data_IF_043561699384
#
_entry.id   IF_043561699384
#
_cell.length_a   1.000
_cell.length_b   1.000
_cell.length_c   1.000
_cell.angle_alpha   90.00
_cell.angle_beta   90.00
_cell.angle_gamma   90.00
#
_symmetry.space_group_name_H-M   'P 1'
#
loop_
_entity.id
_entity.type
_entity.pdbx_description
1 polymer ?
#
# COMPACT_ATOMS: atom_id res chain seq x y z
N UNK A 1 2.47 5.73 -2.32
CA UNK A 1 2.81 5.92 -0.83
C UNK A 1 1.55 5.15 -0.08
N UNK A 2 1.98 4.03 0.97
CA UNK A 2 1.00 2.94 0.93
C UNK A 2 0.21 3.84 2.47
N UNK A 3 -0.79 4.92 2.36
CA UNK A 3 -1.49 5.30 3.29
C UNK A 3 -2.84 4.91 3.34
N UNK A 4 -3.79 4.58 4.21
CA UNK A 4 -4.92 4.30 4.45
C UNK A 4 -5.58 4.78 5.39
N UNK A 5 -7.25 5.02 5.67
CA UNK A 5 -7.90 5.50 6.41
C UNK A 5 -8.68 4.77 7.17
N UNK A 6 -8.32 4.78 8.18
CA UNK A 6 -8.61 3.79 9.43
C UNK A 6 -9.61 4.72 10.27
N UNK A 7 -10.23 3.94 11.13
CA UNK A 7 -11.38 4.90 12.04
C UNK A 7 -10.96 3.91 13.45
N UNK A 8 -10.62 4.42 13.89
CA UNK A 8 -10.42 4.13 15.97
C UNK A 8 -11.74 4.52 16.37
N UNK A 9 -12.10 3.52 17.50
CA UNK A 9 -13.56 3.65 18.21
C UNK A 9 -13.54 4.07 19.52
N UNK A 10 -13.51 5.32 20.30
CA UNK A 10 -13.43 5.46 21.15
C UNK A 10 -15.01 5.03 22.06
N UNK A 11 -14.67 4.74 23.34
CA UNK A 11 -16.14 4.80 24.09
C UNK A 11 -16.91 5.89 24.85
N UNK A 12 -16.16 7.21 24.79
CA UNK A 12 -15.97 8.08 24.95
C UNK A 12 -15.56 8.85 24.52
N UNK A 13 -15.49 10.34 24.49
CA UNK A 13 -14.36 11.42 23.76
C UNK A 13 -13.51 11.61 25.00
N UNK A 14 -12.48 11.39 25.02
CA UNK A 14 -11.48 11.83 25.83
C UNK A 14 -10.91 13.33 25.61
N UNK A 15 -10.76 14.12 26.90
CA UNK A 15 -9.63 15.28 26.58
C UNK A 15 -8.38 15.06 25.66
N UNK A 16 -7.77 13.93 25.82
CA UNK A 16 -6.31 13.77 24.82
C UNK A 16 -6.97 12.32 24.03
N UNK A 17 -7.16 12.94 23.11
CA UNK A 17 -7.69 11.95 21.98
C UNK A 17 -6.78 11.45 21.14
N UNK A 18 -5.72 12.05 20.88
CA UNK A 18 -4.24 11.40 20.49
C UNK A 18 -4.01 10.34 21.09
N UNK A 19 -3.72 10.81 22.25
CA UNK A 19 -3.21 9.50 23.64
C UNK A 19 -4.23 8.29 23.40
N UNK A 20 -5.35 8.76 23.33
CA UNK A 20 -6.22 7.23 23.55
C UNK A 20 -6.08 6.61 21.77
N UNK A 21 -6.16 7.08 20.73
CA UNK A 21 -6.07 6.45 19.96
C UNK A 21 -4.45 5.57 19.77
N UNK A 22 -3.66 6.06 19.93
CA UNK A 22 -2.49 5.77 20.19
C UNK A 22 -2.76 4.79 20.81
N UNK A 23 -2.97 4.42 22.52
CA UNK A 23 -3.19 3.58 22.84
C UNK A 23 -3.80 2.25 22.02
N UNK A 24 -4.79 2.34 21.40
CA UNK A 24 -5.77 1.11 20.75
C UNK A 24 -4.89 0.64 19.79
N UNK A 25 -3.78 1.88 19.09
CA UNK A 25 -2.92 1.67 17.59
C UNK A 25 -1.87 1.02 17.90
N UNK A 26 -1.20 1.16 19.56
CA UNK A 26 -0.05 0.80 19.76
C UNK A 26 0.21 -0.63 19.40
N UNK A 27 -0.68 -1.89 19.64
CA UNK A 27 -0.61 -3.20 19.15
C UNK A 27 0.22 -3.88 18.08
N UNK A 28 -0.24 -2.47 16.86
CA UNK A 28 -0.46 -2.65 15.47
C UNK A 28 0.73 -1.64 14.60
N UNK A 29 1.77 -1.44 16.06
CA UNK A 29 2.83 -0.50 15.64
C UNK A 29 4.31 -1.53 14.75
N UNK A 30 4.87 -0.94 13.96
CA UNK A 30 5.79 -1.89 13.06
C UNK A 30 7.20 -1.77 13.41
N UNK A 31 6.79 -0.53 14.43
CA UNK A 31 8.39 -0.20 15.44
C UNK A 31 8.13 -0.83 16.68
N UNK A 32 7.18 -1.68 17.13
CA UNK A 32 7.41 -2.36 18.45
C UNK A 32 8.23 -3.70 18.45
N UNK A 33 9.18 -4.00 18.83
CA UNK A 33 10.07 -4.63 18.73
C UNK A 33 9.34 -6.29 20.04
N UNK A 34 8.65 -7.30 19.45
CA UNK A 34 8.63 -8.49 20.35
C UNK A 34 9.57 -9.75 20.39
N UNK A 35 9.17 -10.49 21.39
CA UNK A 35 9.73 -11.61 22.25
C UNK A 35 10.16 -12.05 20.50
N UNK A 36 11.71 -12.68 20.44
CA UNK A 36 12.41 -13.31 19.33
C UNK A 36 10.94 -14.68 18.91
N UNK A 37 10.54 -14.84 17.53
CA UNK A 37 10.04 -15.94 17.51
C UNK A 37 10.10 -16.00 16.00
N UNK A 38 9.67 -17.97 15.83
CA UNK A 38 10.13 -18.22 14.77
C UNK A 38 9.04 -18.20 13.31
N UNK A 39 9.10 -16.99 12.16
CA UNK A 39 8.16 -17.81 11.06
C UNK A 39 8.95 -17.81 9.74
N UNK A 40 7.87 -18.21 8.92
CA UNK A 40 8.02 -19.01 7.29
C UNK A 40 8.55 -17.65 6.96
N UNK A 41 9.95 -17.44 6.02
CA UNK A 41 10.80 -16.85 5.27
C UNK A 41 10.06 -16.96 3.82
N UNK A 42 10.22 -15.27 3.47
CA UNK A 42 9.23 -14.61 2.49
C UNK A 42 10.19 -15.42 0.93
N UNK A 43 11.30 -16.36 0.88
CA UNK A 43 11.96 -17.16 0.05
C UNK A 43 11.01 -18.24 -0.36
N UNK A 44 9.89 -18.68 0.39
CA UNK A 44 9.45 -19.83 0.03
C UNK A 44 8.24 -19.74 -1.02
N UNK A 45 8.42 -20.55 -1.96
CA UNK A 45 7.81 -20.81 -3.35
C UNK A 45 8.55 -19.29 -4.22
N UNK A 46 9.43 -18.60 -3.65
CA UNK A 46 10.20 -17.51 -5.19
C UNK A 46 11.07 -17.99 -5.94
N UNK A 47 11.54 -18.96 -6.17
CA UNK A 47 11.41 -20.08 -7.12
C UNK A 47 10.61 -20.53 -8.39
N UNK A 48 9.34 -20.95 -7.67
CA UNK A 48 8.43 -21.16 -8.57
C UNK A 48 7.71 -19.91 -9.25
N UNK A 49 7.58 -19.05 -8.66
CA UNK A 49 6.76 -17.74 -8.69
C UNK A 49 8.06 -16.83 -10.25
N UNK A 50 8.98 -17.30 -10.06
CA UNK A 50 10.43 -16.37 -10.97
C UNK A 50 10.21 -17.08 -12.25
N UNK A 51 10.14 -18.52 -12.48
CA UNK A 51 10.24 -19.45 -13.56
C UNK A 51 8.81 -19.15 -13.71
N UNK A 52 7.65 -19.74 -13.31
CA UNK A 52 6.10 -18.89 -13.78
C UNK A 52 6.33 -17.62 -14.83
N UNK A 53 6.88 -16.69 -13.99
CA UNK A 53 7.09 -15.38 -14.51
C UNK A 53 7.62 -15.37 -16.28
N UNK A 54 8.82 -15.99 -15.84
CA UNK A 54 9.59 -16.72 -17.23
C UNK A 54 8.70 -17.55 -18.14
N UNK A 55 7.93 -18.40 -18.05
CA UNK A 55 7.30 -18.91 -18.83
C UNK A 55 6.16 -17.89 -19.25
N UNK A 56 5.52 -17.66 -18.25
CA UNK A 56 4.58 -16.22 -19.07
C UNK A 56 4.90 -15.61 -19.99
N UNK A 57 6.50 -15.14 -19.83
CA UNK A 57 6.85 -13.71 -20.53
C UNK A 57 7.29 -14.54 -21.97
N UNK A 58 7.80 -15.81 -21.97
CA UNK A 58 8.07 -16.76 -23.41
C UNK A 58 7.07 -16.56 -24.11
N UNK A 59 5.54 -16.95 -23.33
CA UNK A 59 4.67 -17.35 -24.57
C UNK A 59 3.72 -15.83 -25.05
N UNK A 60 3.71 -14.74 -23.88
CA UNK A 60 3.21 -13.73 -23.78
C UNK A 60 3.46 -12.37 -24.24
N UNK A 61 5.47 -12.49 -24.30
CA UNK A 61 5.94 -11.11 -24.11
C UNK A 61 6.20 -10.87 -22.51
N UNK A 62 6.80 -9.71 -22.31
CA UNK A 62 7.00 -9.27 -20.60
C UNK A 62 5.87 -8.57 -20.66
N UNK A 63 5.70 -8.29 -19.31
CA UNK A 63 4.53 -7.63 -18.82
C UNK A 63 4.65 -5.94 -19.13
N UNK A 64 6.10 -5.34 -19.02
CA UNK A 64 6.27 -4.42 -20.11
C UNK A 64 6.09 -3.87 -21.09
N UNK A 65 6.41 -5.23 -22.06
CA UNK A 65 5.58 -4.98 -23.55
C UNK A 65 4.44 -4.88 -23.42
N UNK A 66 4.17 -5.62 -22.82
CA UNK A 66 1.91 -5.60 -22.68
C UNK A 66 1.57 -4.52 -22.20
N UNK A 67 2.00 -4.04 -21.25
CA UNK A 67 2.22 -2.53 -20.84
C UNK A 67 2.30 -1.43 -21.79
N UNK A 68 3.17 -1.35 -22.86
CA UNK A 68 3.74 -0.71 -24.06
C UNK A 68 2.52 -1.03 -25.13
N UNK A 69 2.22 -2.14 -25.40
CA UNK A 69 1.37 -1.80 -26.34
C UNK A 69 0.05 -1.59 -26.29
N UNK A 70 -0.49 -1.68 -24.80
CA UNK A 70 -2.01 -1.57 -23.98
C UNK A 70 -2.11 0.47 -24.24
N UNK A 71 -1.31 0.29 -23.85
CA UNK A 71 -1.07 2.23 -23.72
C UNK A 71 -0.85 2.87 -25.13
N UNK A 72 -0.09 2.32 -25.95
CA UNK A 72 -0.39 2.99 -27.83
C UNK A 72 -1.73 2.77 -28.29
N UNK A 73 -2.48 1.54 -28.41
CA UNK A 73 -3.70 0.80 -28.55
C UNK A 73 -4.77 1.78 -27.59
N UNK A 74 -4.77 2.65 -26.70
CA UNK A 74 -6.04 3.06 -25.60
C UNK A 74 -7.01 4.01 -26.47
N UNK A 75 -7.93 4.33 -25.83
CA UNK A 75 -8.93 4.95 -26.03
C UNK A 75 -8.65 6.44 -25.19
N UNK A 76 -8.52 7.46 -25.33
CA UNK A 76 -8.44 8.60 -24.39
C UNK A 76 -9.39 8.94 -23.54
N UNK A 77 -10.47 8.53 -23.76
CA UNK A 77 -11.57 9.22 -23.75
C UNK A 77 -12.51 8.07 -22.45
N UNK A 78 -11.73 7.02 -22.29
CA UNK A 78 -12.41 5.73 -21.50
C UNK A 78 -12.03 6.29 -19.78
N UNK A 79 -13.20 5.38 -19.23
CA UNK A 79 -13.71 5.18 -17.53
C UNK A 79 -12.16 4.76 -17.11
N UNK A 80 -11.20 5.03 -15.93
CA UNK A 80 -10.76 4.28 -15.20
C UNK A 80 -11.44 2.48 -14.94
N UNK A 81 -12.57 2.46 -15.18
CA UNK A 81 -13.18 1.06 -14.91
C UNK A 81 -12.81 0.44 -16.04
N UNK A 82 -13.13 1.45 -17.22
CA UNK A 82 -13.30 0.33 -18.39
C UNK A 82 -11.75 0.07 -18.55
N UNK A 83 -10.96 1.20 -18.87
CA UNK A 83 -9.21 0.84 -18.67
C UNK A 83 -8.92 -0.38 -17.82
N UNK A 84 -9.35 -0.41 -16.77
CA UNK A 84 -8.40 -1.74 -15.65
C UNK A 84 -9.57 -2.78 -16.48
N UNK A 85 -10.65 -3.26 -16.88
CA UNK A 85 -11.20 -4.18 -17.44
C UNK A 85 -10.60 -4.48 -18.47
N UNK A 86 -10.38 -3.55 -19.24
CA UNK A 86 -9.55 -3.98 -20.92
C UNK A 86 -8.25 -3.82 -21.07
N UNK A 87 -7.46 -3.59 -20.14
CA UNK A 87 -6.27 -4.29 -18.99
C UNK A 87 -6.14 -5.42 -18.89
N UNK A 88 -7.23 -6.09 -17.93
CA UNK A 88 -7.10 -7.31 -17.52
C UNK A 88 -7.76 -8.31 -18.33
N UNK A 89 -8.11 -7.91 -19.39
CA UNK A 89 -8.62 -8.83 -20.25
C UNK A 89 -7.52 -8.60 -21.22
N UNK A 90 -6.74 -8.08 -21.49
CA UNK A 90 -5.37 -7.92 -22.20
C UNK A 90 -3.81 -8.80 -21.33
N UNK A 91 -3.95 -8.86 -20.45
CA UNK A 91 -3.54 -9.79 -19.85
C UNK A 91 -3.92 -10.99 -19.59
N UNK A 92 -4.81 -11.31 -19.56
CA UNK A 92 -5.46 -12.51 -19.08
C UNK A 92 -4.79 -13.87 -19.66
N UNK A 93 -3.93 -13.94 -20.47
CA UNK A 93 -3.45 -15.03 -21.38
C UNK A 93 -1.91 -15.27 -20.54
N UNK A 94 -1.06 -14.05 -20.27
CA UNK A 94 -0.23 -13.94 -19.12
C UNK A 94 -0.67 -14.46 -17.97
N UNK A 95 -1.62 -13.88 -17.44
CA UNK A 95 -1.88 -13.84 -15.87
C UNK A 95 -2.32 -15.52 -15.98
N UNK A 96 -2.90 -16.21 -16.88
CA UNK A 96 -3.59 -17.67 -16.64
C UNK A 96 -2.01 -18.47 -16.84
N UNK A 97 -1.31 -18.37 -17.94
CA UNK A 97 -0.21 -18.64 -17.74
C UNK A 97 1.20 -19.01 -16.79
N UNK A 98 1.61 -18.09 -16.10
CA UNK A 98 1.53 -17.41 -15.05
C UNK A 98 0.99 -18.35 -13.92
N UNK A 99 -0.15 -18.33 -13.47
CA UNK A 99 -0.71 -19.00 -12.22
C UNK A 99 -0.64 -20.61 -12.64
N UNK A 100 -1.12 -21.51 -14.04
CA UNK A 100 -0.98 -22.59 -14.15
C UNK A 100 0.29 -23.11 -14.19
N UNK A 101 1.35 -22.06 -14.55
CA UNK A 101 3.42 -22.55 -14.11
C UNK A 101 3.35 -22.64 -13.01
N UNK A 102 3.02 -21.74 -11.87
CA UNK A 102 2.90 -22.05 -10.49
C UNK A 102 2.27 -22.91 -9.90
N UNK A 103 1.43 -23.30 -10.47
CA UNK A 103 0.33 -23.86 -9.76
C UNK A 103 0.82 -25.51 -9.64
N UNK A 104 1.59 -25.70 -10.51
CA UNK A 104 2.18 -26.99 -11.10
C UNK A 104 3.75 -27.04 -10.52
N UNK A 105 4.24 -26.12 -9.83
CA UNK A 105 5.84 -26.30 -9.95
C UNK A 105 6.63 -26.67 -8.73
N UNK A 106 7.08 -27.59 -8.90
CA UNK A 106 7.46 -28.50 -7.22
C UNK A 106 8.16 -27.65 -6.25
N UNK A 107 8.31 -26.63 -6.68
CA UNK A 107 8.93 -25.69 -5.73
C UNK A 107 8.04 -24.45 -5.00
N UNK A 108 6.68 -24.78 -5.45
CA UNK A 108 5.73 -23.52 -5.13
C UNK A 108 5.47 -23.18 -3.57
N UNK A 109 5.68 -24.68 -2.66
CA UNK A 109 5.29 -24.62 -1.04
C UNK A 109 6.90 -24.70 -0.30
N UNK A 110 7.73 -24.57 -1.20
CA UNK A 110 9.28 -24.73 -0.69
C UNK A 110 9.90 -23.97 -0.66
N UNK A 111 11.09 -23.70 0.37
CA UNK A 111 12.39 -22.52 0.68
C UNK A 111 12.73 -22.74 -0.63
N UNK A 112 13.77 -21.34 -1.17
CA UNK A 112 14.74 -21.52 -1.46
C UNK A 112 16.23 -22.08 -1.25
N UNK A 113 16.52 -23.07 -1.50
CA UNK A 113 17.80 -23.78 -0.88
C UNK A 113 19.17 -22.73 -0.66
N UNK A 114 19.26 -21.55 -1.61
CA UNK A 114 20.34 -20.40 -1.63
C UNK A 114 19.72 -19.20 -0.74
N UNK A 115 18.62 -19.57 -0.17
CA UNK A 115 18.27 -18.13 0.69
C UNK A 115 18.99 -18.08 1.55
N UNK A 116 20.06 -16.85 1.90
CA UNK A 116 20.94 -16.14 2.86
C UNK A 116 21.87 -16.98 2.39
N UNK A 117 22.53 -17.37 1.83
CA UNK A 117 23.72 -18.16 1.18
C UNK A 117 24.66 -17.54 0.04
N UNK A 118 25.42 -17.25 -0.31
CA UNK A 118 26.66 -16.62 -1.07
C UNK A 118 26.22 -17.51 -2.17
N UNK A 119 26.01 -17.16 -3.53
CA UNK A 119 25.93 -17.61 -4.59
C UNK A 119 25.89 -17.04 -5.65
N UNK A 120 26.19 -18.17 -7.14
CA UNK A 120 26.01 -17.58 -8.05
C UNK A 120 24.61 -16.09 -8.71
N UNK A 121 23.63 -16.59 -7.67
CA UNK A 121 22.41 -15.70 -7.82
C UNK A 121 22.47 -14.93 -7.11
N UNK A 122 22.96 -15.05 -5.81
CA UNK A 122 22.85 -13.81 -4.69
C UNK A 122 24.19 -13.75 -4.49
N UNK A 123 24.86 -12.25 -4.29
CA UNK A 123 26.23 -11.80 -4.21
C UNK A 123 26.76 -12.34 -4.94
N UNK A 124 27.09 -12.58 -6.37
CA UNK A 124 28.20 -13.12 -7.17
C UNK A 124 29.54 -12.43 -7.27
N UNK A 125 30.34 -12.97 -6.42
CA UNK A 125 31.75 -12.86 -6.39
C UNK A 125 31.80 -12.13 -4.82
N UNK A 126 32.78 -12.12 -4.33
CA UNK A 126 33.34 -11.88 -3.14
C UNK A 126 33.48 -13.06 -1.86
N UNK A 127 32.73 -14.01 -1.97
CA UNK A 127 32.57 -14.80 -0.80
C UNK A 127 32.26 -16.38 -1.37
N UNK A 128 32.26 -16.92 -0.49
CA UNK A 128 32.81 -18.77 -1.17
C UNK A 128 30.81 -18.91 -1.49
N UNK A 129 30.44 -19.80 -2.52
CA UNK A 129 29.48 -20.05 -2.61
C UNK A 129 29.06 -21.50 -1.71
N UNK A 130 27.68 -20.85 -1.13
CA UNK A 130 27.21 -21.73 0.18
C UNK A 130 27.66 -21.09 1.70
N UNK A 131 28.58 -20.13 1.62
CA UNK A 131 28.68 -19.61 3.25
C UNK A 131 27.55 -18.50 3.50
N UNK A 132 27.14 -18.54 5.06
CA UNK A 132 26.20 -18.09 5.03
C UNK A 132 26.58 -16.22 4.88
N UNK A 133 25.15 -15.46 4.69
CA UNK A 133 25.56 -13.72 4.65
C UNK A 133 25.77 -13.80 6.20
N UNK A 134 27.04 -12.31 5.96
CA UNK A 134 27.47 -12.11 7.03
C UNK A 134 26.42 -11.39 8.14
N UNK A 135 25.35 -10.53 7.75
CA UNK A 135 24.17 -9.82 8.23
C UNK A 135 23.49 -11.28 8.89
N UNK A 136 23.54 -12.34 8.59
CA UNK A 136 22.94 -13.47 9.00
C UNK A 136 21.63 -13.04 8.52
N UNK A 137 21.03 -12.53 7.06
CA UNK A 137 19.69 -12.32 6.35
C UNK A 137 19.38 -13.90 6.01
N UNK A 138 17.89 -13.82 5.76
CA UNK A 138 17.55 -15.12 5.05
C UNK A 138 17.10 -16.44 5.97
N UNK A 139 16.82 -17.45 5.27
CA UNK A 139 16.79 -19.06 6.26
C UNK A 139 17.53 -19.88 5.60
N UNK A 140 19.13 -19.76 5.07
CA UNK A 140 19.43 -20.71 4.87
C UNK A 140 19.08 -22.24 4.45
N UNK A 141 17.93 -21.65 3.34
CA UNK A 141 17.33 -22.90 2.94
C UNK A 141 16.39 -23.23 3.85
N UNK A 142 16.52 -23.49 4.95
CA UNK A 142 15.67 -23.68 5.85
C UNK A 142 13.71 -23.30 5.34
N UNK A 143 14.08 -22.40 5.33
CA UNK A 143 12.15 -21.56 5.51
C UNK A 143 11.86 -21.43 6.43
N UNK A 144 12.62 -21.02 7.26
CA UNK A 144 12.43 -20.40 8.77
C UNK A 144 13.00 -19.30 8.83
N UNK A 145 12.71 -18.24 9.24
CA UNK A 145 13.47 -17.14 9.93
C UNK A 145 13.10 -16.73 11.97
N UNK A 146 14.10 -16.37 12.38
CA UNK A 146 13.92 -16.02 13.63
C UNK A 146 13.76 -14.22 13.65
N UNK A 147 12.51 -13.53 14.16
CA UNK A 147 12.11 -12.73 13.80
C UNK A 147 12.10 -11.67 14.93
N UNK A 148 11.84 -10.54 15.75
CA UNK A 148 11.26 -10.03 16.30
C UNK A 148 10.62 -8.76 16.29
N UNK A 149 10.59 -8.52 14.57
CA UNK A 149 9.18 -7.79 13.85
C UNK A 149 7.51 -8.29 14.42
N UNK A 150 6.82 -7.29 14.93
CA UNK A 150 5.43 -7.03 15.60
C UNK A 150 4.79 -8.04 14.23
N UNK A 151 4.52 -9.03 14.67
CA UNK A 151 3.57 -9.85 13.47
C UNK A 151 2.30 -9.33 13.65
N UNK A 152 1.78 -8.57 14.33
CA UNK A 152 0.38 -7.84 14.23
C UNK A 152 0.67 -6.48 13.91
N UNK A 153 1.61 -5.56 13.11
CA UNK A 153 2.05 -4.92 12.30
C UNK A 153 0.75 -4.36 10.98
N UNK A 154 0.61 -2.98 11.42
CA UNK A 154 -0.14 -2.65 10.63
C UNK A 154 0.30 -1.14 10.17
N UNK A 155 0.85 -0.59 10.72
CA UNK A 155 1.23 0.79 10.39
C UNK A 155 2.88 1.05 10.63
N UNK A 156 3.44 1.93 10.19
CA UNK A 156 4.78 2.76 11.08
C UNK A 156 4.86 3.92 11.61
N UNK A 157 3.88 4.71 10.62
CA UNK A 157 3.68 6.19 11.08
C UNK A 157 1.66 6.22 11.27
N UNK A 158 1.38 7.30 12.16
CA UNK A 158 -0.09 7.39 12.43
C UNK A 158 0.07 9.17 12.61
N UNK A 159 -1.29 9.94 11.92
CA UNK A 159 -1.97 11.10 12.00
C UNK A 159 -3.38 11.03 12.66
N UNK A 160 -4.15 11.64 13.01
CA UNK A 160 -5.66 12.04 13.07
C UNK A 160 -5.96 12.97 11.78
N UNK A 161 -6.80 12.42 10.98
CA UNK A 161 -6.99 13.08 9.71
C UNK A 161 -5.70 13.10 8.47
N UNK A 162 -4.55 13.37 8.16
CA UNK A 162 -3.97 13.26 8.02
C UNK A 162 -3.95 14.08 6.52
N UNK A 163 -4.08 13.03 5.05
CA UNK A 163 -4.34 13.05 4.09
C UNK A 163 -5.60 13.44 3.60
N UNK A 164 -6.71 13.13 4.44
CA UNK A 164 -7.85 12.63 4.51
C UNK A 164 -8.75 13.88 5.54
N UNK A 165 -7.82 15.01 6.08
CA UNK A 165 -8.58 15.66 7.30
C UNK A 165 -9.84 16.60 6.39
N UNK A 166 -10.78 16.05 7.52
CA UNK A 166 -12.26 16.38 7.13
C UNK A 166 -13.35 15.77 6.77
N UNK A 167 -13.07 14.08 6.42
CA UNK A 167 -13.40 13.44 5.42
C UNK A 167 -14.97 12.68 5.97
N UNK A 168 -15.07 12.82 7.03
CA UNK A 168 -16.26 12.60 7.56
C UNK A 168 -17.42 13.95 7.31
N UNK A 169 -17.31 14.33 7.03
CA UNK A 169 -18.01 15.72 6.42
C UNK A 169 -18.08 15.96 5.35
N UNK A 170 -19.10 15.61 4.81
CA UNK A 170 -19.34 15.17 3.33
C UNK A 170 -19.75 16.20 2.62
N UNK A 171 -19.54 17.31 2.85
CA UNK A 171 -19.84 19.38 2.35
C UNK A 171 -18.56 19.51 1.83
N UNK A 172 -17.91 18.75 2.91
CA UNK A 172 -16.08 19.41 2.86
C UNK A 172 -15.05 18.80 1.87
N UNK A 173 -14.71 19.14 1.07
CA UNK A 173 -13.74 18.79 -0.43
C UNK A 173 -12.49 19.38 -0.17
N UNK A 174 -11.20 19.10 0.84
CA UNK A 174 -10.13 19.25 0.88
C UNK A 174 -9.57 19.27 -0.21
N UNK A 175 -9.53 19.19 -0.95
CA UNK A 175 -8.89 19.76 -2.78
C UNK A 175 -9.45 20.77 -2.80
N UNK A 176 -10.57 21.31 -2.18
CA UNK A 176 -11.03 22.35 -2.93
C UNK A 176 -10.81 23.91 -1.94
N UNK A 177 -10.18 23.55 -0.47
CA UNK A 177 -9.66 24.48 0.29
C UNK A 177 -7.91 24.90 0.02
N UNK A 178 -8.04 26.04 -0.66
CA UNK A 178 -6.73 26.77 -0.59
C UNK A 178 -5.82 26.49 0.63
N UNK A 179 -6.13 26.27 1.45
CA UNK A 179 -4.95 26.73 2.55
C UNK A 179 -4.64 24.88 2.49
N UNK A 180 -5.09 24.08 1.84
CA UNK A 180 -4.04 22.85 1.78
C UNK A 180 -3.37 22.82 0.19
N UNK A 181 -3.30 23.15 -0.44
CA UNK A 181 -2.27 23.76 -1.60
C UNK A 181 -0.93 24.89 -1.35
N UNK A 182 0.18 24.47 -1.50
CA UNK A 182 1.67 24.69 -1.91
C UNK A 182 2.03 24.59 -2.75
N UNK A 183 3.36 26.04 -3.19
CA UNK A 183 3.74 25.78 -4.14
C UNK A 183 4.98 24.48 -4.58
N UNK A 184 4.73 23.63 -5.69
CA UNK A 184 5.07 22.80 -5.65
C UNK A 184 6.95 22.43 -5.90
N UNK A 185 7.61 21.86 -4.97
CA UNK A 185 8.56 22.25 -5.19
C UNK A 185 9.64 21.22 -5.71
N UNK A 186 9.07 20.60 -7.01
CA UNK A 186 9.52 19.94 -8.10
C UNK A 186 9.82 20.99 -8.82
N UNK A 187 8.78 21.90 -9.07
CA UNK A 187 8.99 22.79 -10.08
C UNK A 187 9.32 24.40 -9.81
N UNK A 188 9.05 24.56 -8.83
CA UNK A 188 9.35 25.88 -8.06
C UNK A 188 8.12 26.56 -8.41
N UNK A 189 6.69 26.33 -8.23
CA UNK A 189 5.95 27.23 -9.00
C UNK A 189 5.46 27.13 -10.25
N UNK A 190 6.41 26.71 -11.39
CA UNK A 190 6.48 26.78 -12.98
C UNK A 190 5.74 26.08 -13.72
N UNK A 191 5.23 25.05 -12.93
CA UNK A 191 4.53 23.99 -13.44
C UNK A 191 5.41 22.87 -14.95
N UNK A 192 6.51 23.56 -14.76
CA UNK A 192 7.25 22.72 -15.73
C UNK A 192 9.08 22.58 -14.98
N UNK A 193 8.98 21.21 -14.95
CA UNK A 193 10.30 21.02 -14.27
C UNK A 193 11.88 21.15 -15.32
N UNK A 194 12.17 21.99 -14.35
CA UNK A 194 13.36 22.52 -15.36
C UNK A 194 14.87 21.77 -15.29
N UNK A 195 14.96 20.57 -14.38
CA UNK A 195 16.28 19.18 -14.45
C UNK A 195 16.21 18.90 -15.48
N UNK A 196 17.28 17.67 -15.90
CA UNK A 196 17.50 17.13 -16.80
C UNK A 196 16.11 16.14 -17.10
N UNK A 197 15.75 15.56 -15.92
CA UNK A 197 14.79 14.24 -16.35
C UNK A 197 13.34 15.29 -17.21
N UNK A 198 13.48 16.73 -16.55
CA UNK A 198 12.54 17.69 -17.52
C UNK A 198 12.39 17.93 -18.97
N UNK A 199 14.01 18.49 -18.85
CA UNK A 199 14.45 18.53 -20.43
C UNK A 199 14.35 17.33 -21.41
N UNK A 200 14.88 16.32 -20.80
CA UNK A 200 15.22 15.02 -21.45
C UNK A 200 13.49 14.57 -22.27
N UNK A 201 12.55 14.84 -21.10
CA UNK A 201 11.18 14.20 -21.33
C UNK A 201 10.40 14.88 -22.33
N UNK A 202 10.88 16.44 -22.10
CA UNK A 202 10.89 17.07 -23.51
C UNK A 202 11.25 17.27 -24.70
N UNK A 203 12.05 16.64 -24.86
CA UNK A 203 12.78 15.86 -26.39
C UNK A 203 11.63 15.27 -27.15
N UNK A 204 11.25 14.61 -25.90
CA UNK A 204 10.33 13.39 -26.61
C UNK A 204 8.79 13.88 -26.46
N UNK A 205 8.66 14.31 -25.25
CA UNK A 205 7.08 15.34 -25.60
C UNK A 205 7.38 16.42 -25.01
N UNK A 206 7.27 17.12 -26.12
CA UNK A 206 7.32 18.74 -26.05
C UNK A 206 5.94 19.29 -24.48
N UNK A 207 4.94 18.87 -24.51
CA UNK A 207 4.18 18.94 -23.68
C UNK A 207 3.94 18.19 -22.25
N UNK A 208 5.13 17.84 -21.96
CA UNK A 208 5.34 17.45 -20.62
C UNK A 208 5.59 18.46 -19.63
N UNK A 209 4.64 18.43 -18.91
CA UNK A 209 4.60 19.21 -17.72
C UNK A 209 5.30 18.53 -16.22
N UNK A 210 5.29 19.28 -15.34
CA UNK A 210 5.70 18.91 -13.83
C UNK A 210 4.95 17.62 -13.46
N UNK A 211 5.39 16.49 -13.24
CA UNK A 211 4.75 15.26 -12.95
C UNK A 211 4.13 15.72 -11.36
N UNK A 212 5.09 16.23 -10.51
CA UNK A 212 4.43 16.44 -9.08
C UNK A 212 3.65 17.56 -8.54
N UNK A 213 2.97 17.99 -10.14
CA UNK A 213 1.81 19.04 -10.04
C UNK A 213 0.87 18.94 -11.26
N UNK A 214 1.08 17.95 -11.99
CA UNK A 214 0.43 18.27 -13.14
C UNK A 214 0.36 18.96 -13.84
N UNK A 215 1.70 20.26 -13.77
CA UNK A 215 1.61 21.68 -14.44
C UNK A 215 0.92 22.70 -13.82
N UNK A 216 0.30 22.40 -12.44
CA UNK A 216 -0.02 23.58 -11.61
C UNK A 216 0.29 24.51 -11.15
N UNK A 217 2.00 24.00 -10.71
CA UNK A 217 2.87 24.62 -9.74
C UNK A 217 2.59 24.42 -8.80
N UNK A 218 1.40 24.04 -8.74
CA UNK A 218 0.80 24.11 -6.57
C UNK A 218 0.86 22.15 -6.26
N UNK A 219 1.11 21.97 -5.60
CA UNK A 219 0.72 20.48 -4.94
C UNK A 219 -0.51 20.35 -3.82
N UNK A 220 -0.83 19.31 -3.59
CA UNK A 220 -1.48 19.13 -2.26
C UNK A 220 -0.51 18.78 -1.09
N UNK A 221 -0.86 19.84 -0.51
CA UNK A 221 -0.06 19.49 0.90
C UNK A 221 0.16 18.38 1.67
N UNK A 222 1.09 17.62 1.94
CA UNK A 222 1.17 15.39 3.01
C UNK A 222 0.31 16.07 4.11
N UNK A 223 0.18 17.21 4.91
CA UNK A 223 -0.85 17.06 6.37
C UNK A 223 -1.67 18.93 5.73
N UNK A 224 -2.94 18.14 5.74
CA UNK A 224 -3.88 19.15 5.20
C UNK A 224 -4.04 19.95 6.48
N UNK A 225 -4.89 21.23 6.23
CA UNK A 225 -5.10 22.12 7.27
C UNK A 225 -6.07 21.66 8.14
N UNK A 226 -6.19 21.76 9.30
CA UNK A 226 -7.38 21.34 10.40
C UNK A 226 -8.86 21.63 9.77
N UNK A 227 -9.13 20.81 9.94
CA UNK A 227 -11.33 21.00 9.77
C UNK A 227 -11.93 20.61 10.84
N UNK A 228 -12.67 21.87 11.47
CA UNK A 228 -13.28 21.14 12.94
C UNK A 228 -14.52 20.43 13.27
N UNK A 229 -14.71 20.12 12.14
CA UNK A 229 -16.30 18.85 12.33
C UNK A 229 -15.68 17.81 11.13
N UNK A 230 -14.65 16.99 11.30
CA UNK A 230 -14.49 16.70 9.79
C UNK A 230 -13.82 15.13 10.43
N UNK A 231 -12.85 15.29 11.14
CA UNK A 231 -12.79 14.09 12.08
C UNK A 231 -12.84 13.30 13.20
N UNK A 232 -13.61 13.77 13.51
CA UNK A 232 -14.41 13.49 14.97
C UNK A 232 -15.88 13.81 14.83
N UNK A 233 -16.47 12.29 14.53
CA UNK A 233 -18.00 12.16 14.52
C UNK A 233 -18.37 11.13 15.51
N UNK A 234 -19.88 11.13 16.49
CA UNK A 234 -20.54 10.17 17.18
C UNK A 234 -20.24 8.59 15.84
N UNK A 235 -20.53 7.62 16.11
CA UNK A 235 -21.01 6.62 15.16
C UNK A 235 -22.08 6.48 14.82
N UNK A 236 -23.25 6.96 15.38
CA UNK A 236 -24.52 7.11 15.54
C UNK A 236 -25.01 7.76 14.23
N UNK A 237 -25.39 7.26 13.17
CA UNK A 237 -25.69 8.15 11.82
C UNK A 237 -24.36 8.28 10.99
N UNK A 238 -23.43 7.86 11.14
CA UNK A 238 -22.23 7.77 10.87
C UNK A 238 -22.11 6.91 9.17
N UNK A 239 -21.93 7.72 8.26
CA UNK A 239 -21.83 6.43 6.84
C UNK A 239 -21.09 7.21 6.48
N UNK A 240 -19.51 5.93 6.61
CA UNK A 240 -18.61 6.44 5.92
C UNK A 240 -17.95 5.02 5.78
N UNK A 241 -17.01 4.49 5.00
CA UNK A 241 -16.34 3.61 4.62
C UNK A 241 -15.09 3.41 4.38
N UNK A 242 -14.14 3.27 5.92
CA UNK A 242 -12.78 3.27 5.86
C UNK A 242 -12.09 2.09 5.33
N UNK A 243 -10.81 1.71 5.37
CA UNK A 243 -10.07 0.69 5.09
C UNK A 243 -10.09 -0.02 6.30
N UNK A 244 -9.81 0.05 7.60
CA UNK A 244 -9.69 -0.60 8.73
C UNK A 244 -10.21 0.14 9.50
N UNK A 245 -10.80 -0.90 10.62
CA UNK A 245 -11.54 -0.14 11.92
C UNK A 245 -10.86 -0.52 13.35
N UNK A 246 -10.50 0.08 14.44
CA UNK A 246 -9.96 -0.27 15.29
C UNK A 246 -10.98 -0.40 16.30
N UNK A 247 -11.92 -1.15 17.00
CA UNK A 247 -12.81 -1.39 18.19
C UNK A 247 -12.20 -0.77 19.31
N UNK A 248 -13.39 -0.31 19.99
CA UNK A 248 -12.86 -0.03 21.74
C UNK A 248 -12.04 -1.21 22.52
N UNK A 249 -11.93 -2.40 22.22
CA UNK A 249 -11.28 -3.54 22.70
C UNK A 249 -10.09 -3.68 21.83
N UNK A 250 -10.07 -2.83 21.11
CA UNK A 250 -8.99 -2.71 20.44
C UNK A 250 -8.60 -4.05 19.39
N UNK A 251 -9.42 -4.46 18.81
CA UNK A 251 -9.90 -5.31 17.37
C UNK A 251 -9.53 -4.31 16.65
N UNK A 252 -8.23 -5.05 15.81
CA UNK A 252 -8.42 -4.81 14.43
C UNK A 252 -9.52 -5.52 13.06
N UNK A 253 -10.38 -4.58 12.39
CA UNK A 253 -10.76 -4.71 11.24
C UNK A 253 -10.31 -4.50 10.12
N UNK A 254 -10.23 -5.08 8.86
CA UNK A 254 -9.64 -4.28 7.80
C UNK A 254 -10.54 -4.84 6.20
N UNK A 255 -10.71 -4.33 5.34
CA UNK A 255 -11.34 -4.26 4.37
C UNK A 255 -10.50 -5.89 3.62
N UNK A 256 -8.76 -5.65 3.44
CA UNK A 256 -7.89 -6.55 3.23
C UNK A 256 -6.72 -6.25 3.65
N UNK A 257 -5.23 -7.53 3.62
CA UNK A 257 -4.12 -7.10 4.43
C UNK A 257 -3.38 -6.01 3.11
N UNK A 258 -3.18 -4.79 4.18
CA UNK A 258 -1.92 -3.81 3.27
C UNK A 258 -1.04 -4.29 3.25
N UNK A 259 -0.30 -3.70 1.88
CA UNK A 259 1.20 -4.62 1.68
C UNK A 259 2.00 -2.95 0.87
N UNK A 260 2.99 -3.22 0.76
CA UNK A 260 3.81 -2.47 -0.04
C UNK A 260 3.70 -2.02 -1.15
N UNK A 261 3.72 -0.77 -1.59
CA UNK A 261 3.00 -0.16 -2.23
C UNK A 261 1.80 0.16 -2.37
N UNK A 262 1.01 0.41 -1.47
CA UNK A 262 -0.24 0.22 -1.68
C UNK A 262 -1.30 -1.18 -2.50
N UNK A 263 -0.78 -2.49 -2.21
CA UNK A 263 -1.52 -3.50 -3.00
C UNK A 263 -1.76 -4.12 -1.47
N UNK A 264 -3.21 -4.22 -1.86
CA UNK A 264 -3.73 -5.35 -1.40
C UNK A 264 -4.31 -6.53 -1.85
N UNK A 265 -3.82 -7.67 -0.20
CA UNK A 265 -4.22 -8.89 -0.58
C UNK A 265 -5.59 -9.00 0.09
N UNK A 266 -6.36 -10.22 -0.41
CA UNK A 266 -7.70 -10.68 0.21
C UNK A 266 -8.43 -9.68 0.93
N UNK A 267 -8.60 -9.06 -0.01
CA UNK A 267 -9.85 -8.41 0.09
C UNK A 267 -11.21 -9.06 0.04
N UNK A 268 -12.24 -8.22 0.89
CA UNK A 268 -13.38 -8.88 1.38
C UNK A 268 -14.34 -7.76 0.16
N UNK A 269 -15.41 -8.32 -0.35
CA UNK A 269 -16.33 -7.80 -1.00
C UNK A 269 -17.13 -7.53 -0.02
N UNK A 270 -17.80 -8.02 1.02
CA UNK A 270 -18.67 -7.65 1.90
C UNK A 270 -17.80 -6.92 2.99
N UNK A 271 -17.05 -6.04 2.69
CA UNK A 271 -16.31 -5.02 3.83
C UNK A 271 -17.37 -3.66 4.31
N UNK A 272 -18.04 -3.10 3.08
CA UNK A 272 -19.46 -2.14 3.57
C UNK A 272 -20.54 -2.68 4.16
N UNK A 273 -20.92 -3.64 4.29
CA UNK A 273 -21.47 -4.76 5.06
C UNK A 273 -20.91 -4.75 6.57
N UNK A 274 -20.18 -5.25 6.84
CA UNK A 274 -19.13 -5.23 7.77
C UNK A 274 -19.28 -4.22 8.70
N UNK A 275 -18.80 -3.15 7.64
CA UNK A 275 -18.76 -1.56 8.46
C UNK A 275 -19.91 -1.09 9.43
N UNK A 276 -20.68 -1.57 8.60
CA UNK A 276 -22.14 -0.72 8.78
C UNK A 276 -22.91 -1.84 10.07
N UNK A 277 -22.49 -3.01 10.25
CA UNK A 277 -22.67 -3.57 11.55
C UNK A 277 -21.80 -3.32 12.41
N UNK A 278 -20.63 -3.21 12.32
CA UNK A 278 -19.66 -2.47 13.44
C UNK A 278 -19.92 -1.28 14.13
N UNK A 279 -20.33 -0.32 12.95
CA UNK A 279 -21.20 0.94 13.35
C UNK A 279 -22.32 0.55 13.82
N UNK A 280 -23.24 0.07 13.61
CA UNK A 280 -24.55 -0.68 14.77
C UNK A 280 -24.57 -1.13 15.68
N UNK A 281 -22.76 -1.47 16.01
CA UNK A 281 -22.42 -2.72 17.65
C UNK A 281 -21.97 -1.52 18.58
N UNK A 282 -21.82 -0.19 18.06
CA UNK A 282 -20.97 1.10 18.81
C UNK A 282 -21.60 2.14 18.23
N UNK A 283 -22.58 2.33 18.37
CA UNK A 283 -23.69 3.46 17.91
C UNK A 283 -22.89 5.17 19.25
N UNK A 284 -23.02 4.35 20.12
CA UNK A 284 -22.66 5.28 21.07
C UNK A 284 -21.26 5.32 21.47
N UNK A 285 -20.21 5.16 20.78
CA UNK A 285 -18.64 5.47 20.70
C UNK A 285 -18.59 6.73 19.17
N UNK A 286 -17.50 7.19 19.96
CA UNK A 286 -17.10 8.13 18.96
C UNK A 286 -15.94 7.82 17.98
N UNK A 287 -16.06 7.77 17.08
CA UNK A 287 -15.18 7.43 15.35
C UNK A 287 -14.47 8.83 15.67
N UNK A 288 -13.15 8.66 14.92
CA UNK A 288 -11.75 9.51 14.97
C UNK A 288 -11.08 8.92 13.77
N UNK A 289 -11.20 9.55 12.55
CA UNK A 289 -10.37 9.13 11.26
C UNK A 289 -9.15 9.52 11.71
N UNK A 290 -8.56 8.20 11.45
CA UNK A 290 -6.53 8.57 11.26
C UNK A 290 -6.30 7.72 9.73
N UNK A 291 -5.06 8.65 9.88
CA UNK A 291 -4.53 8.73 8.46
C UNK A 291 -3.08 7.43 8.76
N UNK A 292 -2.87 6.71 8.23
CA UNK A 292 -1.82 5.57 8.51
C UNK A 292 -1.00 5.45 7.53
N UNK A 293 0.05 5.03 7.29
CA UNK A 293 1.41 4.68 6.63
C UNK A 293 1.48 2.99 6.89
N UNK A 294 2.31 2.89 5.75
CA UNK A 294 2.63 1.07 5.35
C UNK A 294 3.93 1.25 4.57
#
# INVERSE_FOLDING_TARGET
MSHFRTVVLLENLPDDIESAVGTLLAPYDENTEVPEYERDCDCIGKIALRDAIETATKCHGSIKELRDSFHRDRQKDETDEQEDAAWEKHISGYKGTEQSALDSHPMKAKADPECGLYSERYHPGGHKPGERFEDGSGCAGTGKCLSTYNPKSKWDWWTIGGGWQGDFDSDYDSTKDERNWEECWVCEGTGKRHDQLGLDTRASNPDYTCNGCQGKGTKLKSTLAPHPSGNVKQVAGLSYVPFAIVTPDGEWHEKGSMGWWAIVTDEKDDWPDTVTKIFAQHESCTAVLCDLHI
#
